data_IF_441300230322
#
_entry.id   IF_441300230322
#
_cell.length_a   1.000
_cell.length_b   1.000
_cell.length_c   1.000
_cell.angle_alpha   90.00
_cell.angle_beta   90.00
_cell.angle_gamma   90.00
#
_symmetry.space_group_name_H-M   'P 1'
#
loop_
_entity.id
_entity.type
_entity.pdbx_description
1 polymer ?
#
# COMPACT_ATOMS: atom_id res chain seq x y z
N UNK A 1 -2.69 1.89 27.25
CA UNK A 1 -2.32 0.63 26.69
C UNK A 1 -4.08 0.14 26.05
N UNK A 2 -4.87 -0.29 26.62
CA UNK A 2 -5.99 -0.68 25.90
C UNK A 2 -6.52 0.00 24.90
N UNK A 3 -6.62 1.62 25.86
CA UNK A 3 -7.20 2.72 24.57
C UNK A 3 -6.89 2.48 23.37
N UNK A 4 -4.98 2.51 23.23
CA UNK A 4 -4.53 2.88 22.13
C UNK A 4 -4.24 1.37 21.28
N UNK A 5 -4.77 0.21 21.96
CA UNK A 5 -5.11 -0.96 21.05
C UNK A 5 -6.29 -0.91 20.29
N UNK A 6 -7.15 -0.60 21.36
CA UNK A 6 -8.59 -0.21 20.33
C UNK A 6 -8.33 1.05 18.97
N UNK A 7 -7.81 2.08 19.05
CA UNK A 7 -7.34 2.96 18.16
C UNK A 7 -6.85 2.19 16.83
N UNK A 8 -5.65 1.36 17.15
CA UNK A 8 -5.17 0.87 16.59
C UNK A 8 -5.77 -0.07 15.50
N UNK A 9 -6.97 -0.97 15.87
CA UNK A 9 -7.44 -1.62 14.94
C UNK A 9 -8.45 -0.87 14.77
N UNK A 10 -9.22 0.05 14.59
CA UNK A 10 -9.96 1.10 14.11
C UNK A 10 -9.27 1.48 12.97
N UNK A 11 -7.96 2.08 13.26
CA UNK A 11 -7.08 2.28 12.13
C UNK A 11 -6.94 1.45 10.77
N UNK A 12 -6.30 0.12 11.50
CA UNK A 12 -6.71 -0.61 10.68
C UNK A 12 -7.81 -1.35 9.76
N UNK A 13 -8.81 -1.29 10.41
CA UNK A 13 -10.26 -1.55 9.71
C UNK A 13 -10.20 -0.56 8.60
N UNK A 14 -10.38 0.67 8.90
CA UNK A 14 -10.24 1.97 8.11
C UNK A 14 -9.90 1.51 6.95
N UNK A 15 -8.06 1.73 7.54
CA UNK A 15 -7.33 0.94 6.02
C UNK A 15 -7.54 -0.27 5.13
N UNK A 16 -8.14 -0.97 5.80
CA UNK A 16 -8.89 -2.23 5.02
C UNK A 16 -9.74 -1.79 3.97
N UNK A 17 -10.94 -1.03 4.42
CA UNK A 17 -11.78 -0.48 3.97
C UNK A 17 -11.48 0.66 2.72
N UNK A 18 -10.45 1.47 3.07
CA UNK A 18 -10.13 2.26 1.80
C UNK A 18 -9.78 1.59 1.27
N UNK A 19 -8.55 0.89 1.19
CA UNK A 19 -7.72 -0.18 0.28
C UNK A 19 -8.84 -0.82 -0.86
N UNK A 20 -10.09 -1.26 -0.22
CA UNK A 20 -11.46 -1.48 -1.08
C UNK A 20 -11.08 -0.55 -3.01
N UNK A 21 -10.59 0.92 -2.48
CA UNK A 21 -10.71 1.88 -3.72
C UNK A 21 -9.82 1.32 -4.67
N UNK A 22 -8.63 0.32 -4.15
CA UNK A 22 -8.16 -0.42 -5.48
C UNK A 22 -9.01 -1.19 -6.67
N UNK A 23 -10.06 -1.58 -5.81
CA UNK A 23 -11.33 -2.34 -6.71
C UNK A 23 -11.79 -1.99 -7.72
N UNK A 24 -11.66 0.12 -7.65
CA UNK A 24 -12.88 0.44 -8.81
C UNK A 24 -12.33 0.66 -10.35
N UNK A 25 -13.44 0.41 -11.39
CA UNK A 25 -13.10 0.37 -12.41
C UNK A 25 -11.84 0.90 -13.09
N UNK A 26 -11.86 2.37 -12.96
CA UNK A 26 -10.38 2.66 -13.04
C UNK A 26 -9.36 2.32 -12.72
N UNK A 27 -8.95 2.17 -11.70
CA UNK A 27 -7.99 1.24 -11.41
C UNK A 27 -7.62 -0.12 -11.82
N UNK A 28 -8.67 -0.67 -11.61
CA UNK A 28 -8.85 -2.05 -12.37
C UNK A 28 -8.76 -2.20 -14.01
N UNK A 29 -9.63 -1.49 -14.58
CA UNK A 29 -8.78 -1.46 -16.04
C UNK A 29 -7.01 -0.77 -16.53
N UNK A 30 -6.49 -0.32 -15.51
CA UNK A 30 -5.53 0.26 -15.71
C UNK A 30 -4.74 -0.90 -15.19
N UNK A 31 -4.89 -1.84 -14.21
CA UNK A 31 -4.34 -2.99 -14.16
C UNK A 31 -4.12 -4.59 -15.24
N UNK A 32 -6.08 -4.24 -15.50
CA UNK A 32 -5.82 -5.62 -16.48
C UNK A 32 -5.52 -5.04 -17.96
N UNK A 33 -5.35 -3.73 -18.36
CA UNK A 33 -4.73 -3.25 -19.66
C UNK A 33 -3.06 -3.79 -19.21
N UNK A 34 -2.58 -4.16 -17.99
CA UNK A 34 -1.01 -4.25 -18.25
C UNK A 34 -1.07 -5.92 -18.17
N UNK A 35 -2.03 -6.74 -17.32
CA UNK A 35 -2.59 -7.84 -17.63
C UNK A 35 -2.40 -8.55 -19.04
N UNK A 36 -2.94 -8.08 -19.88
CA UNK A 36 -2.57 -8.20 -21.45
C UNK A 36 -1.62 -7.65 -22.32
N UNK A 37 -0.59 -7.39 -21.28
CA UNK A 37 0.92 -6.67 -22.08
C UNK A 37 1.87 -7.69 -20.94
N UNK A 38 1.33 -8.10 -19.77
CA UNK A 38 2.21 -9.07 -18.95
C UNK A 38 2.15 -10.43 -19.50
N UNK A 39 2.65 -10.95 -20.28
CA UNK A 39 2.10 -12.07 -20.77
C UNK A 39 1.96 -13.68 -20.36
N UNK A 40 0.57 -13.50 -19.12
CA UNK A 40 0.48 -14.48 -18.72
C UNK A 40 -1.03 -14.76 -18.06
N UNK A 41 -1.62 -13.78 -18.07
CA UNK A 41 -3.03 -13.95 -17.73
C UNK A 41 -3.08 -14.06 -15.88
N UNK A 42 -2.44 -14.00 -15.36
CA UNK A 42 -2.12 -13.67 -14.19
C UNK A 42 -2.22 -12.40 -13.07
N UNK A 43 -3.67 -12.55 -12.37
CA UNK A 43 -3.87 -11.46 -11.47
C UNK A 43 -2.70 -11.00 -10.23
N UNK A 44 -1.53 -11.75 -10.36
CA UNK A 44 0.00 -11.50 -9.47
C UNK A 44 1.13 -10.97 -10.34
N UNK A 45 1.69 -9.51 -9.49
CA UNK A 45 2.72 -9.54 -10.43
C UNK A 45 4.13 -9.73 -8.88
N UNK A 46 4.95 -10.79 -9.03
CA UNK A 46 5.84 -11.24 -8.49
C UNK A 46 7.10 -10.70 -9.00
N UNK A 47 7.28 -10.02 -10.27
CA UNK A 47 8.79 -9.14 -10.38
C UNK A 47 9.08 -7.79 -9.87
N UNK A 48 9.91 -7.52 -9.35
CA UNK A 48 9.94 -6.11 -8.82
C UNK A 48 10.45 -5.21 -9.47
N UNK A 49 9.60 -4.07 -9.64
CA UNK A 49 10.06 -2.84 -10.53
C UNK A 49 9.35 -2.67 -11.40
N UNK A 50 8.65 -4.18 -12.11
CA UNK A 50 8.17 -4.64 -12.95
C UNK A 50 6.93 -3.00 -13.73
N UNK A 51 5.80 -2.95 -12.69
CA UNK A 51 5.15 -2.13 -12.79
C UNK A 51 5.21 -0.51 -12.81
N UNK A 52 6.68 -0.40 -12.46
CA UNK A 52 6.78 1.24 -11.92
C UNK A 52 7.54 1.05 -13.53
N UNK A 53 8.36 0.44 -13.84
CA UNK A 53 9.10 0.35 -15.49
C UNK A 53 8.16 0.93 -15.82
N UNK A 54 7.27 -0.18 -16.16
CA UNK A 54 6.02 0.22 -17.06
C UNK A 54 5.15 1.56 -17.44
N UNK A 55 5.03 1.83 -16.29
CA UNK A 55 4.74 3.09 -15.73
C UNK A 55 5.27 3.88 -16.52
N UNK A 56 7.10 4.03 -16.13
CA UNK A 56 7.58 5.24 -16.46
C UNK A 56 7.73 5.17 -18.11
N UNK A 57 8.01 3.52 -18.57
CA UNK A 57 8.66 3.48 -20.09
C UNK A 57 7.23 4.03 -20.85
N UNK A 58 5.91 3.89 -20.62
CA UNK A 58 5.03 3.36 -21.22
C UNK A 58 3.93 5.20 -20.75
N UNK A 59 4.20 5.86 -20.51
CA UNK A 59 3.90 7.03 -19.13
C UNK A 59 2.66 7.59 -20.53
N UNK A 60 3.09 8.12 -21.68
CA UNK A 60 2.59 8.40 -22.87
C UNK A 60 1.31 7.79 -23.19
N UNK A 61 0.83 6.01 -22.67
CA UNK A 61 0.35 5.68 -23.09
C UNK A 61 -1.06 5.38 -22.18
N UNK A 62 -0.67 6.14 -21.07
CA UNK A 62 -1.55 6.08 -20.04
C UNK A 62 -1.59 6.53 -19.64
N UNK A 63 -2.89 6.61 -19.41
CA UNK A 63 -3.76 8.21 -18.66
C UNK A 63 -3.16 8.43 -17.30
N UNK A 64 -2.40 9.93 -17.49
CA UNK A 64 -1.69 10.37 -16.21
C UNK A 64 -2.56 10.42 -14.84
N UNK A 65 -3.88 10.23 -15.05
CA UNK A 65 -4.22 10.04 -13.99
C UNK A 65 -4.77 8.56 -13.17
N UNK A 66 -4.33 7.21 -14.10
CA UNK A 66 -4.02 6.18 -13.59
C UNK A 66 -2.69 5.84 -12.96
N UNK A 67 -1.36 6.64 -13.70
CA UNK A 67 -0.34 6.79 -13.28
C UNK A 67 -0.25 7.63 -11.87
N UNK A 68 -0.47 8.75 -11.34
CA UNK A 68 -0.54 9.22 -10.77
C UNK A 68 -1.45 8.59 -9.40
N UNK A 69 -3.05 8.11 -9.63
CA UNK A 69 -3.39 7.38 -8.75
C UNK A 69 -2.92 6.17 -7.99
N UNK A 70 -2.20 5.47 -8.77
CA UNK A 70 -1.34 3.95 -8.55
C UNK A 70 -0.30 4.56 -7.27
N UNK A 71 0.66 5.61 -7.43
CA UNK A 71 1.59 6.22 -6.47
C UNK A 71 0.96 7.08 -5.54
N UNK A 72 -0.35 7.74 -5.73
CA UNK A 72 -1.01 8.20 -4.28
C UNK A 72 -1.24 7.27 -3.80
N UNK A 73 -2.41 6.23 -4.12
CA UNK A 73 -2.71 5.34 -3.34
C UNK A 73 -2.10 4.31 -2.45
N UNK A 74 -0.74 3.94 -3.27
CA UNK A 74 0.13 3.10 -2.33
C UNK A 74 1.11 4.12 -1.50
N UNK A 75 1.32 5.34 -1.70
CA UNK A 75 1.98 6.36 -0.97
C UNK A 75 0.79 6.64 0.37
N UNK A 76 -0.31 7.11 -0.23
CA UNK A 76 -0.90 7.41 1.24
C UNK A 76 -1.82 6.49 1.76
N UNK A 77 -1.87 5.50 1.80
CA UNK A 77 -2.55 4.52 2.02
C UNK A 77 -2.41 4.48 3.45
N UNK A 78 -1.42 4.11 3.69
CA UNK A 78 -0.59 3.91 4.67
C UNK A 78 0.19 4.80 5.93
N UNK A 79 -0.02 6.57 5.71
CA UNK A 79 0.06 7.47 6.28
C UNK A 79 -0.13 7.17 7.83
N UNK A 80 -1.89 6.70 8.02
CA UNK A 80 -2.39 6.82 9.05
C UNK A 80 -1.84 6.24 10.58
N UNK A 81 -1.80 4.66 9.20
CA UNK A 81 -0.80 3.65 10.33
C UNK A 81 0.42 3.65 10.54
N UNK A 82 1.35 4.82 10.30
CA UNK A 82 2.96 4.50 10.14
C UNK A 82 2.71 5.82 11.26
N UNK A 83 2.47 6.83 11.25
CA UNK A 83 2.02 8.11 12.01
C UNK A 83 1.34 7.76 13.17
N UNK A 84 0.17 6.79 13.34
CA UNK A 84 -0.28 6.42 14.82
C UNK A 84 0.92 5.22 15.42
N UNK A 85 1.43 4.47 14.58
CA UNK A 85 3.00 3.53 15.13
C UNK A 85 3.98 4.72 15.81
N UNK A 86 4.02 5.75 15.27
CA UNK A 86 5.31 6.39 15.75
C UNK A 86 4.82 7.31 16.93
N UNK A 87 3.76 7.80 16.61
CA UNK A 87 3.56 8.90 17.91
C UNK A 87 3.02 7.56 19.03
N UNK A 88 2.96 6.36 19.20
CA UNK A 88 2.40 5.28 20.35
C UNK A 88 3.59 4.43 20.52
N UNK A 89 3.43 4.20 22.02
CA UNK A 89 4.26 3.48 22.89
C UNK A 89 4.65 2.17 22.75
N UNK A 90 4.39 1.37 21.61
CA UNK A 90 4.65 0.02 20.91
C UNK A 90 5.77 -0.18 20.75
N UNK A 91 6.18 -1.40 21.26
CA UNK A 91 7.02 -1.58 20.71
C UNK A 91 8.19 -2.47 19.65
N UNK A 92 9.47 -2.26 19.51
CA UNK A 92 10.05 -1.79 17.96
C UNK A 92 9.83 -2.93 17.12
N UNK A 93 9.48 -4.10 17.41
CA UNK A 93 8.79 -5.46 17.20
C UNK A 93 7.84 -5.43 15.74
N UNK A 94 6.70 -4.73 16.88
CA UNK A 94 5.52 -4.56 16.45
C UNK A 94 5.44 -3.78 15.61
N UNK A 95 5.99 -2.61 15.78
CA UNK A 95 5.84 -1.58 14.64
C UNK A 95 6.49 -1.87 13.51
N UNK A 96 7.52 -2.29 13.22
CA UNK A 96 8.27 -3.07 11.94
C UNK A 96 7.45 -4.20 11.75
N UNK A 97 6.90 -5.07 12.46
CA UNK A 97 5.88 -6.17 12.17
C UNK A 97 5.17 -6.05 11.37
N UNK A 98 3.63 -4.60 11.83
CA UNK A 98 3.00 -3.91 10.57
C UNK A 98 3.13 -3.23 10.17
N UNK A 99 3.86 -2.44 9.34
CA UNK A 99 4.57 -2.03 8.77
C UNK A 99 5.12 -3.12 7.58
N UNK A 100 5.16 -3.45 7.40
CA UNK A 100 5.71 -5.01 6.43
C UNK A 100 4.54 -5.80 6.84
N UNK A 101 3.79 -6.41 7.57
CA UNK A 101 2.65 -7.50 7.75
C UNK A 101 1.44 -7.10 6.53
N UNK A 102 1.19 -5.76 7.02
CA UNK A 102 -0.01 -5.11 6.54
C UNK A 102 0.25 -4.93 5.50
N UNK A 103 0.69 -4.46 4.58
CA UNK A 103 0.44 -4.51 3.24
C UNK A 103 0.60 -5.91 2.63
N UNK A 104 1.24 -6.60 2.84
CA UNK A 104 1.39 -8.09 2.68
C UNK A 104 0.19 -8.72 2.60
N UNK A 105 -0.28 -8.78 3.50
CA UNK A 105 -1.81 -9.32 4.03
C UNK A 105 -2.78 -8.94 3.68
N UNK A 106 -2.75 -7.56 3.27
CA UNK A 106 -4.24 -7.08 2.52
C UNK A 106 -3.97 -6.92 1.02
N UNK A 107 -2.56 -6.85 -0.28
CA UNK A 107 -2.58 -7.73 -1.34
C UNK A 107 -2.91 -8.95 -1.60
N UNK A 108 -2.48 -9.91 -0.13
CA UNK A 108 -2.56 -11.08 -0.48
C UNK A 108 -4.70 -11.63 -0.55
N UNK A 109 -5.06 -11.21 0.68
CA UNK A 109 -6.72 -10.99 0.86
C UNK A 109 -6.93 -10.58 -0.66
N UNK A 110 -6.64 -9.62 -1.10
CA UNK A 110 -7.65 -8.92 -2.33
C UNK A 110 -7.16 -9.77 -3.48
N UNK A 111 -6.12 -10.60 -3.82
CA UNK A 111 -5.59 -11.81 -4.69
C UNK A 111 -6.78 -12.81 -4.29
N UNK A 112 -6.57 -13.29 -3.07
CA UNK A 112 -7.28 -14.72 -2.58
C UNK A 112 -9.27 -14.13 -3.06
N UNK A 113 -9.56 -13.31 -2.48
CA UNK A 113 -10.96 -12.84 -2.73
C UNK A 113 -11.41 -12.56 -4.39
N UNK A 114 -9.97 -12.78 -5.09
CA UNK A 114 -10.22 -12.26 -6.27
C UNK A 114 -10.93 -10.55 -6.59
N UNK A 115 -10.58 -9.68 -5.70
CA UNK A 115 -11.14 -8.72 -5.61
C UNK A 115 -10.11 -7.53 -6.17
N UNK A 116 -8.81 -7.89 -6.04
CA UNK A 116 -7.70 -6.83 -6.43
C UNK A 116 -6.69 -7.72 -7.22
N UNK A 117 -5.45 -7.07 -7.24
CA UNK A 117 -4.21 -7.66 -7.78
C UNK A 117 -3.03 -8.03 -6.94
N UNK A 118 -2.42 -8.52 -6.57
CA UNK A 118 -0.90 -9.38 -5.87
C UNK A 118 0.18 -7.94 -6.76
N UNK A 119 0.18 -6.73 -6.38
CA UNK A 119 1.56 -6.37 -7.21
C UNK A 119 2.87 -6.00 -6.22
N UNK A 120 4.01 -6.95 -6.39
CA UNK A 120 5.33 -6.57 -5.21
C UNK A 120 5.48 -4.72 -5.24
N UNK A 121 5.31 -4.31 -6.47
CA UNK A 121 5.79 -2.46 -6.38
C UNK A 121 4.71 -1.99 -5.93
N UNK A 122 3.28 -2.22 -5.80
CA UNK A 122 2.29 -1.82 -4.42
C UNK A 122 2.83 -1.89 -2.93
N UNK A 123 3.32 -3.03 -2.97
CA UNK A 123 3.68 -3.20 -1.34
C UNK A 123 5.07 -2.88 -1.16
N UNK A 124 6.27 -2.63 -2.15
CA UNK A 124 7.33 -2.09 -1.66
C UNK A 124 7.30 -0.29 -1.80
N UNK A 125 5.95 0.61 -2.26
CA UNK A 125 5.70 1.76 -2.09
C UNK A 125 5.22 1.63 -0.38
N UNK A 126 4.18 0.64 -0.25
CA UNK A 126 3.28 1.06 0.69
C UNK A 126 4.70 0.80 2.04
N UNK A 127 5.64 0.00 1.71
CA UNK A 127 6.60 -0.16 3.31
C UNK A 127 7.33 1.12 3.12
N UNK A 128 7.75 1.41 2.16
CA UNK A 128 8.79 2.57 2.04
C UNK A 128 8.04 3.95 2.48
N UNK A 129 6.87 4.28 2.04
CA UNK A 129 6.38 5.31 2.60
C UNK A 129 5.87 5.34 3.85
N UNK A 130 5.46 4.19 4.75
CA UNK A 130 5.43 3.73 5.73
C UNK A 130 6.42 3.80 6.93
N UNK A 131 7.59 3.86 6.47
CA UNK A 131 9.18 3.74 6.94
C UNK A 131 9.31 5.66 7.54
N UNK A 132 9.16 5.94 6.19
CA UNK A 132 9.46 7.22 6.17
C UNK A 132 8.92 7.86 7.13
N UNK A 133 7.52 7.82 6.88
CA UNK A 133 6.10 8.30 7.86
C UNK A 133 6.84 8.29 9.54
N UNK A 134 6.70 6.98 9.84
CA UNK A 134 7.12 6.30 11.06
C UNK A 134 8.37 6.89 11.45
N UNK A 135 9.04 7.03 11.13
CA UNK A 135 10.70 7.79 11.39
C UNK A 135 10.35 9.28 11.61
N UNK A 136 9.67 10.08 10.90
CA UNK A 136 9.31 11.55 11.09
C UNK A 136 8.54 11.33 12.21
N UNK A 137 7.39 10.80 12.25
CA UNK A 137 6.54 10.81 14.01
C UNK A 137 7.28 10.97 14.80
N UNK A 138 7.87 9.60 14.81
CA UNK A 138 8.69 9.48 16.15
C UNK A 138 9.59 10.04 16.37
N UNK A 139 10.44 11.07 15.40
CA UNK A 139 11.66 11.87 15.74
C UNK A 139 10.68 13.23 16.15
N UNK A 140 9.59 13.61 15.23
CA UNK A 140 8.73 14.75 16.19
C UNK A 140 8.37 14.74 17.81
N UNK A 141 7.48 13.12 18.32
CA UNK A 141 7.11 13.00 19.46
C UNK A 141 8.64 13.28 20.19
N UNK A 142 9.80 12.69 19.97
CA UNK A 142 10.75 13.02 20.84
C UNK A 142 11.61 13.92 21.06
N UNK A 143 11.05 15.17 20.16
CA UNK A 143 11.50 16.95 20.60
C UNK A 143 10.17 17.59 21.42
N UNK A 144 9.00 17.24 21.70
CA UNK A 144 7.86 17.54 22.08
C UNK A 144 7.60 16.68 23.87
#
# INVERSE_FOLDING_TARGET
MKRDKRNMVILIIIIVLISLIKLNPLTKSAQINREFLVDRGENFNVYPFSTIKEYIANGDRYNTTIIFTFFAINILLYLPVAIFLGINKFNKLTNILIIILLPIVLDILQLAFRIGMFDIDSIVLNVLSSFIVFIIARNFKQKC
#
